data_IF_734368891683
#
_entry.id   IF_734368891683
#
_cell.length_a   1.000
_cell.length_b   1.000
_cell.length_c   1.000
_cell.angle_alpha   90.00
_cell.angle_beta   90.00
_cell.angle_gamma   90.00
#
_symmetry.space_group_name_H-M   'P 1'
#
loop_
_entity.id
_entity.type
_entity.pdbx_description
1 polymer ?
#
# COMPACT_ATOMS: atom_id res chain seq x y z
N UNK A 1 -7.10 -10.43 -20.79
CA UNK A 1 -6.83 -11.33 -20.16
C UNK A 1 -7.39 -11.75 -19.12
N UNK A 2 -8.31 -13.35 -19.32
CA UNK A 2 -8.89 -13.77 -18.21
C UNK A 2 -7.81 -14.67 -17.43
N UNK A 3 -8.19 -15.35 -16.29
CA UNK A 3 -7.66 -15.80 -15.42
C UNK A 3 -7.29 -17.74 -15.76
N UNK A 4 -7.91 -18.02 -16.83
CA UNK A 4 -7.25 -19.27 -17.50
C UNK A 4 -6.08 -18.49 -18.23
N UNK A 5 -5.82 -17.97 -18.79
CA UNK A 5 -5.48 -17.06 -20.07
C UNK A 5 -3.84 -16.90 -18.96
N UNK A 6 -4.78 -16.21 -17.97
CA UNK A 6 -3.33 -15.61 -16.59
C UNK A 6 -2.04 -17.27 -16.60
N UNK A 7 -2.81 -17.98 -15.75
CA UNK A 7 -2.56 -19.41 -15.55
C UNK A 7 -1.71 -19.91 -16.86
N UNK A 8 -1.86 -20.23 -18.02
CA UNK A 8 -1.29 -20.73 -19.31
C UNK A 8 -0.05 -19.79 -19.27
N UNK A 9 0.44 -18.73 -18.68
CA UNK A 9 0.90 -17.70 -19.29
C UNK A 9 2.04 -17.29 -18.07
N UNK A 10 1.31 -17.86 -16.96
CA UNK A 10 2.54 -17.49 -15.80
C UNK A 10 2.64 -19.23 -14.85
N UNK A 11 2.21 -20.09 -15.23
CA UNK A 11 2.24 -21.16 -14.14
C UNK A 11 3.15 -22.33 -15.36
N UNK A 12 3.70 -22.53 -14.44
CA UNK A 12 4.55 -24.15 -14.97
C UNK A 12 3.17 -25.21 -16.14
N UNK A 13 3.59 -25.53 -17.39
CA UNK A 13 2.49 -26.35 -17.57
C UNK A 13 2.25 -27.76 -16.88
N UNK A 14 3.37 -28.06 -16.44
CA UNK A 14 3.17 -29.33 -15.30
C UNK A 14 2.23 -29.19 -14.05
N UNK A 15 2.23 -27.88 -13.61
CA UNK A 15 0.81 -27.40 -12.98
C UNK A 15 -0.42 -27.41 -13.03
N UNK A 16 -0.39 -26.79 -14.65
CA UNK A 16 -1.65 -26.47 -15.15
C UNK A 16 -3.06 -26.77 -14.57
N UNK A 17 -3.07 -27.80 -14.47
CA UNK A 17 -4.32 -28.77 -14.20
C UNK A 17 -4.69 -28.08 -12.46
N UNK A 18 -3.76 -28.67 -12.10
CA UNK A 18 -3.79 -28.40 -10.80
C UNK A 18 -4.29 -26.74 -9.68
N UNK A 19 -3.87 -25.94 -11.08
CA UNK A 19 -4.23 -24.44 -10.85
C UNK A 19 -5.48 -24.22 -11.20
N UNK A 20 -5.98 -24.64 -12.43
CA UNK A 20 -7.28 -25.04 -13.15
C UNK A 20 -8.10 -25.20 -11.84
N UNK A 21 -7.76 -26.22 -11.16
CA UNK A 21 -9.08 -26.78 -10.49
C UNK A 21 -8.81 -25.95 -8.90
N UNK A 22 -7.57 -24.98 -8.46
CA UNK A 22 -7.70 -24.18 -7.39
C UNK A 22 -8.58 -22.94 -8.09
N UNK A 23 -8.37 -22.63 -9.05
CA UNK A 23 -9.37 -21.23 -9.79
C UNK A 23 -10.33 -21.62 -9.11
N UNK A 24 -11.03 -22.97 -9.74
CA UNK A 24 -12.40 -23.31 -9.38
C UNK A 24 -12.98 -23.33 -8.35
N UNK A 25 -12.27 -23.52 -7.49
CA UNK A 25 -11.66 -23.33 -5.67
C UNK A 25 -12.41 -21.81 -5.43
N UNK A 26 -12.10 -20.99 -6.15
CA UNK A 26 -12.28 -19.63 -5.57
C UNK A 26 -11.10 -18.89 -5.56
N UNK A 27 -9.85 -19.65 -5.40
CA UNK A 27 -8.36 -19.42 -5.36
C UNK A 27 -7.99 -17.84 -6.09
N UNK A 28 -7.52 -17.18 -5.81
CA UNK A 28 -7.04 -16.05 -6.42
C UNK A 28 -6.10 -16.49 -7.63
N UNK A 29 -6.15 -15.91 -8.63
CA UNK A 29 -5.31 -16.61 -9.67
C UNK A 29 -3.66 -16.00 -9.62
N UNK A 30 -3.62 -14.93 -8.86
CA UNK A 30 -2.40 -14.56 -8.12
C UNK A 30 -1.58 -15.28 -7.45
N UNK A 31 -2.31 -15.73 -6.44
CA UNK A 31 -1.74 -16.64 -5.06
C UNK A 31 -1.83 -18.10 -6.02
N UNK A 32 -2.24 -18.84 -6.85
CA UNK A 32 -1.86 -19.63 -7.98
C UNK A 32 -0.80 -19.87 -8.10
N UNK A 33 -0.50 -18.38 -9.05
CA UNK A 33 0.78 -18.54 -9.70
C UNK A 33 2.11 -17.97 -8.56
N UNK A 34 1.67 -17.63 -7.25
CA UNK A 34 2.58 -16.71 -6.59
C UNK A 34 3.30 -15.23 -6.50
N UNK A 35 2.63 -14.81 -7.44
CA UNK A 35 3.60 -13.56 -8.01
C UNK A 35 2.25 -12.78 -8.86
N UNK A 36 2.60 -11.32 -8.53
CA UNK A 36 2.20 -10.36 -9.80
C UNK A 36 3.12 -9.40 -10.21
N UNK A 37 2.88 -8.71 -10.98
CA UNK A 37 3.45 -7.53 -11.71
C UNK A 37 2.93 -6.33 -10.67
N UNK A 38 3.63 -4.95 -10.38
CA UNK A 38 3.00 -3.99 -10.50
C UNK A 38 4.30 -2.80 -10.25
N UNK A 39 4.19 -2.06 -10.92
CA UNK A 39 4.83 -1.18 -11.46
C UNK A 39 6.05 -1.27 -12.25
N UNK A 40 5.85 -2.68 -13.01
CA UNK A 40 6.49 -3.36 -13.78
C UNK A 40 8.28 -4.21 -13.13
N UNK A 41 7.45 -4.02 -12.02
CA UNK A 41 8.74 -5.47 -11.06
C UNK A 41 7.53 -6.58 -10.27
N UNK A 42 8.35 -7.51 -10.20
CA UNK A 42 7.54 -8.85 -9.68
C UNK A 42 7.69 -9.05 -8.15
N UNK A 43 6.23 -9.14 -7.76
CA UNK A 43 6.20 -9.15 -6.46
C UNK A 43 5.62 -10.77 -6.07
N UNK A 44 6.26 -11.18 -5.15
CA UNK A 44 5.52 -12.58 -4.87
C UNK A 44 4.49 -12.52 -3.52
N UNK A 45 3.27 -13.03 -3.62
CA UNK A 45 1.93 -12.84 -2.92
C UNK A 45 1.56 -14.20 -3.11
N UNK A 46 1.16 -14.12 -1.54
CA UNK A 46 0.53 -15.40 -0.67
C UNK A 46 -0.60 -14.82 -0.10
N UNK A 47 -1.42 -15.98 0.70
CA UNK A 47 -2.60 -15.27 1.60
C UNK A 47 -2.14 -14.48 2.84
N UNK A 48 -1.11 -14.47 2.98
CA UNK A 48 -0.13 -13.54 4.11
C UNK A 48 -0.32 -12.26 3.54
N UNK A 49 -0.44 -12.13 2.48
CA UNK A 49 -0.43 -10.50 1.92
C UNK A 49 -1.98 -9.97 0.72
N UNK A 50 -2.05 -8.57 1.02
CA UNK A 50 -3.13 -8.16 0.66
C UNK A 50 -2.42 -8.44 -1.41
N UNK A 51 -3.16 -9.03 -2.22
CA UNK A 51 -2.53 -8.71 -3.66
C UNK A 51 -2.82 -7.59 -4.03
N UNK A 52 -1.23 -6.98 -4.58
CA UNK A 52 -1.05 -5.38 -5.16
C UNK A 52 -2.02 -4.95 -5.92
N UNK A 53 -2.75 -3.77 -6.17
CA UNK A 53 -4.11 -3.54 -7.41
C UNK A 53 -3.10 -2.60 -8.17
N UNK A 54 -4.05 -2.25 -9.11
CA UNK A 54 -3.62 -1.10 -10.27
C UNK A 54 -4.01 0.26 -9.69
N UNK A 55 -4.83 0.59 -8.77
CA UNK A 55 -4.94 1.70 -8.29
C UNK A 55 -3.94 2.38 -7.20
N UNK A 56 -3.11 1.23 -6.83
CA UNK A 56 -2.37 1.45 -5.95
C UNK A 56 -0.51 1.64 -6.59
N UNK A 57 -0.60 1.14 -8.21
CA UNK A 57 0.57 2.10 -8.73
C UNK A 57 -0.08 3.12 -8.98
N UNK A 58 -1.05 3.89 -9.43
CA UNK A 58 -1.56 5.39 -9.33
C UNK A 58 -0.88 6.16 -8.39
N UNK A 59 -0.96 5.31 -6.89
CA UNK A 59 -0.66 5.93 -5.89
C UNK A 59 0.62 6.38 -5.71
N UNK A 60 1.39 5.33 -6.36
CA UNK A 60 2.79 5.47 -6.47
C UNK A 60 3.54 6.50 -7.53
N UNK A 61 2.40 6.83 -8.44
CA UNK A 61 3.26 7.27 -9.71
C UNK A 61 2.53 8.27 -9.16
N UNK A 62 1.94 8.84 -8.70
CA UNK A 62 1.53 10.56 -8.42
C UNK A 62 2.55 10.82 -7.23
N UNK A 63 2.75 9.96 -6.46
CA UNK A 63 3.42 10.23 -5.30
C UNK A 63 5.14 10.35 -5.64
N UNK A 64 5.54 10.08 -6.58
CA UNK A 64 6.95 10.07 -7.09
C UNK A 64 6.65 11.20 -8.05
N UNK A 65 5.68 11.70 -8.80
CA UNK A 65 5.42 12.94 -9.61
C UNK A 65 5.30 14.31 -7.98
N UNK A 66 5.11 13.94 -7.63
CA UNK A 66 4.98 15.07 -6.04
C UNK A 66 6.49 15.26 -5.36
N UNK A 67 6.86 13.76 -5.34
CA UNK A 67 8.28 14.54 -4.97
C UNK A 67 9.29 14.53 -5.60
N UNK A 68 9.56 14.75 -6.69
CA UNK A 68 10.38 15.22 -7.62
C UNK A 68 10.03 16.75 -8.00
N UNK A 69 8.61 16.96 -7.86
CA UNK A 69 8.24 18.73 -7.51
C UNK A 69 8.50 19.09 -6.21
N UNK A 70 8.87 18.45 -5.04
CA UNK A 70 8.79 18.87 -3.76
C UNK A 70 9.85 19.26 -3.25
N UNK A 71 10.67 18.04 -3.35
CA UNK A 71 12.30 17.88 -2.76
C UNK A 71 13.54 17.74 -3.36
N UNK A 72 14.27 18.69 -3.23
CA UNK A 72 15.43 18.74 -3.83
C UNK A 72 17.00 17.85 -3.16
N UNK A 73 16.73 17.22 -1.80
CA UNK A 73 17.70 16.64 -1.97
C UNK A 73 17.10 15.35 -1.35
N UNK A 74 18.40 14.32 -0.60
CA UNK A 74 18.02 12.93 0.10
C UNK A 74 17.11 12.85 0.87
N UNK A 75 15.70 11.99 0.59
CA UNK A 75 14.52 12.23 1.73
C UNK A 75 14.48 10.58 2.10
N UNK A 76 14.02 10.87 3.58
CA UNK A 76 13.23 9.60 3.96
C UNK A 76 12.13 9.40 3.95
N UNK A 77 11.49 8.24 3.52
CA UNK A 77 10.15 7.83 3.02
C UNK A 77 9.31 6.30 4.07
N UNK A 78 8.62 6.73 4.52
CA UNK A 78 7.92 5.19 5.66
C UNK A 78 6.85 5.11 4.52
N UNK A 79 6.60 3.48 4.40
CA UNK A 79 5.49 2.77 4.07
C UNK A 79 4.90 2.52 5.29
N UNK A 80 3.41 2.62 5.93
CA UNK A 80 3.00 1.93 6.73
C UNK A 80 2.10 0.98 6.29
N UNK A 81 2.03 -0.30 6.81
CA UNK A 81 1.09 -1.44 6.30
C UNK A 81 2.00 -1.82 4.95
N UNK A 82 2.92 -2.42 4.69
CA UNK A 82 3.67 -2.60 3.59
C UNK A 82 3.37 -3.82 2.64
N UNK A 83 2.48 -4.34 3.56
CA UNK A 83 2.29 -6.03 2.93
C UNK A 83 3.43 -6.60 2.45
N UNK A 84 3.62 -6.77 1.15
CA UNK A 84 4.11 -7.30 0.28
C UNK A 84 5.03 -6.70 -0.16
N UNK A 85 5.50 -5.48 0.42
CA UNK A 85 6.26 -4.37 0.27
C UNK A 85 6.10 -3.60 -1.23
N UNK A 86 5.47 -4.03 -2.13
CA UNK A 86 4.90 -3.12 -3.15
C UNK A 86 5.75 -2.04 -3.42
N UNK A 87 4.65 -1.09 -2.56
CA UNK A 87 5.01 0.57 -2.32
C UNK A 87 6.28 0.86 -2.03
N UNK A 88 6.67 0.49 -0.87
CA UNK A 88 8.25 0.61 -0.73
C UNK A 88 9.10 0.30 -1.24
N UNK A 89 9.40 -0.78 -1.89
CA UNK A 89 10.28 -1.25 -2.97
C UNK A 89 10.32 -0.45 -3.97
N UNK A 90 9.20 -0.25 -4.48
CA UNK A 90 9.11 0.74 -5.90
C UNK A 90 9.56 2.18 -5.92
N UNK A 91 8.99 2.44 -4.55
CA UNK A 91 9.63 4.02 -4.16
C UNK A 91 11.57 4.10 -4.51
N UNK A 92 11.80 3.05 -3.58
CA UNK A 92 13.35 2.59 -3.35
C UNK A 92 14.06 2.76 -4.75
N UNK A 93 13.16 1.82 -5.97
CA UNK A 93 13.73 1.96 -7.02
C UNK A 93 13.44 3.25 -7.66
N UNK A 94 12.71 3.64 -7.80
CA UNK A 94 12.11 5.21 -8.47
C UNK A 94 13.05 6.25 -8.16
N UNK A 95 13.01 5.99 -6.90
CA UNK A 95 13.71 7.44 -6.51
C UNK A 95 15.36 7.43 -5.94
N UNK A 96 16.20 7.46 -6.63
CA UNK A 96 17.99 7.51 -6.32
C UNK A 96 18.08 7.94 -4.97
N UNK A 97 17.54 9.33 -4.50
CA UNK A 97 17.95 9.78 -3.44
C UNK A 97 16.87 9.81 -2.58
N UNK A 98 16.59 8.52 -1.68
CA UNK A 98 15.54 8.33 -0.70
C UNK A 98 16.24 7.23 -0.43
N UNK A 99 15.89 6.76 1.40
CA UNK A 99 16.04 6.28 2.13
C UNK A 99 14.69 5.53 2.61
N UNK A 100 14.04 4.38 2.29
CA UNK A 100 12.71 3.71 2.46
C UNK A 100 12.89 2.90 3.59
N UNK A 101 12.05 3.05 5.11
CA UNK A 101 12.18 2.36 5.75
C UNK A 101 10.32 2.04 5.29
N UNK A 102 9.78 0.73 6.10
CA UNK A 102 9.10 0.02 5.81
C UNK A 102 8.23 -0.89 7.04
N UNK A 103 7.08 -0.66 7.10
CA UNK A 103 6.36 -1.24 8.58
C UNK A 103 5.12 -2.15 8.17
N UNK A 104 5.18 -3.19 9.29
CA UNK A 104 4.19 -3.95 8.72
C UNK A 104 3.56 -4.78 10.39
N UNK A 105 2.18 -4.95 10.80
CA UNK A 105 2.24 -5.20 12.17
C UNK A 105 2.00 -6.94 11.92
N UNK A 106 2.23 -7.59 10.97
CA UNK A 106 2.09 -8.24 10.05
C UNK A 106 3.32 -9.40 10.00
N UNK A 107 4.21 -10.11 10.65
CA UNK A 107 5.61 -10.74 10.88
C UNK A 107 5.74 -11.34 9.63
N UNK A 108 4.23 -12.42 9.15
CA UNK A 108 4.62 -13.00 7.57
C UNK A 108 4.53 -12.44 6.53
N UNK A 109 3.70 -10.95 6.38
CA UNK A 109 3.98 -9.88 5.49
C UNK A 109 4.83 -9.46 5.24
N UNK A 110 5.99 -9.06 6.12
CA UNK A 110 7.10 -8.73 6.43
C UNK A 110 8.23 -9.96 5.83
N UNK A 111 8.13 -11.08 5.96
CA UNK A 111 8.94 -12.60 5.55
C UNK A 111 8.65 -12.01 4.04
N UNK A 112 7.36 -11.80 3.70
CA UNK A 112 7.11 -11.50 2.02
C UNK A 112 7.96 -10.22 1.57
N UNK A 113 7.24 -9.71 2.32
CA UNK A 113 8.05 -8.08 1.35
C UNK A 113 9.72 -8.28 1.82
N UNK A 114 10.45 -8.79 2.74
CA UNK A 114 11.83 -9.16 2.79
C UNK A 114 12.45 -9.91 1.31
N UNK A 115 11.73 -11.22 1.00
CA UNK A 115 11.89 -12.03 0.00
C UNK A 115 11.72 -10.86 -1.27
N UNK A 116 10.97 -10.24 -1.85
CA UNK A 116 10.56 -9.06 -2.56
C UNK A 116 11.64 -8.13 -2.53
N UNK A 117 11.78 -7.71 -1.55
CA UNK A 117 13.14 -6.98 -1.76
C UNK A 117 14.60 -7.66 -2.28
N UNK A 118 14.87 -8.75 -1.94
CA UNK A 118 15.97 -9.75 -2.25
C UNK A 118 15.69 -9.83 -3.96
N UNK A 119 14.79 -10.09 -4.48
CA UNK A 119 14.28 -10.68 -5.64
C UNK A 119 14.29 -9.54 -6.93
N UNK A 120 14.10 -8.24 -5.99
CA UNK A 120 14.04 -6.47 -6.93
C UNK A 120 15.10 -5.84 -6.72
N UNK A 121 16.08 -6.95 -6.15
CA UNK A 121 17.47 -5.71 -5.82
C UNK A 121 17.39 -4.61 -4.76
N UNK A 122 16.31 -4.36 -4.24
CA UNK A 122 15.78 -2.98 -3.59
C UNK A 122 16.67 -3.08 -1.92
N UNK A 123 16.43 -1.66 -1.08
CA UNK A 123 17.49 -1.83 -0.03
C UNK A 123 16.49 -1.44 1.17
N UNK A 124 15.24 -1.89 1.02
CA UNK A 124 14.21 -1.31 1.71
C UNK A 124 14.80 -1.48 3.14
N UNK A 125 15.02 -0.69 4.57
CA UNK A 125 14.42 -1.32 5.92
C UNK A 125 13.01 -1.75 6.32
N UNK A 126 13.06 -2.67 6.41
CA UNK A 126 11.75 -3.25 7.40
C UNK A 126 11.71 -4.15 8.55
N UNK A 127 10.60 -3.06 9.23
CA UNK A 127 10.89 -3.60 10.46
C UNK A 127 9.32 -3.73 10.98
N UNK A 128 8.57 -4.74 12.30
CA UNK A 128 8.18 -4.76 12.55
C UNK A 128 7.28 -3.81 13.64
N UNK A 129 6.46 -3.36 13.20
CA UNK A 129 5.43 -2.37 14.23
C UNK A 129 4.02 -2.38 13.89
N UNK A 130 3.29 -1.91 15.16
CA UNK A 130 1.81 -1.19 14.99
C UNK A 130 1.96 0.14 14.92
N UNK A 131 1.91 0.65 13.71
CA UNK A 131 1.61 1.46 13.39
C UNK A 131 3.59 2.49 13.66
N UNK A 132 2.58 3.44 14.12
CA UNK A 132 4.12 4.11 14.45
C UNK A 132 4.81 3.73 15.78
N UNK A 133 5.08 2.64 16.58
CA UNK A 133 5.09 2.25 17.83
C UNK A 133 6.69 2.10 17.99
N UNK A 134 7.69 1.26 16.73
CA UNK A 134 8.47 0.93 16.39
C UNK A 134 9.49 2.00 15.89
N UNK A 135 8.62 3.26 15.23
CA UNK A 135 9.08 4.45 14.72
C UNK A 135 10.17 5.32 15.26
N UNK A 136 11.46 5.48 14.79
CA UNK A 136 11.95 6.38 15.83
C UNK A 136 12.91 7.56 15.14
N UNK A 137 12.30 7.92 13.91
CA UNK A 137 12.69 8.97 12.76
C UNK A 137 12.01 9.64 13.00
N UNK A 138 12.22 11.23 11.68
CA UNK A 138 11.33 11.97 10.95
C UNK A 138 11.86 11.67 9.78
N UNK A 139 10.53 11.64 8.79
CA UNK A 139 10.13 11.58 7.58
C UNK A 139 9.66 12.64 6.55
N UNK A 140 10.43 12.60 5.40
CA UNK A 140 9.53 13.78 4.76
C UNK A 140 8.48 13.27 3.76
N UNK A 141 8.65 12.26 3.37
CA UNK A 141 6.91 11.05 3.21
C UNK A 141 6.65 10.15 3.38
N UNK A 142 5.64 10.06 4.06
CA UNK A 142 4.91 8.99 4.88
C UNK A 142 3.84 8.23 3.67
N UNK A 143 3.42 7.71 3.61
CA UNK A 143 2.64 6.51 2.49
C UNK A 143 2.10 5.50 2.94
N UNK A 144 0.92 5.43 2.95
CA UNK A 144 -0.09 4.08 3.15
C UNK A 144 -1.26 3.86 2.49
N UNK A 145 -1.50 2.34 2.46
CA UNK A 145 -2.78 1.87 1.95
C UNK A 145 -3.13 1.28 2.48
N UNK A 146 -3.82 1.70 3.77
CA UNK A 146 -4.36 0.92 5.43
C UNK A 146 -5.41 0.32 4.78
N UNK A 147 -5.69 -0.72 5.83
CA UNK A 147 -7.54 -1.37 5.36
C UNK A 147 -8.51 -0.24 5.63
N UNK A 148 -9.37 0.06 4.69
CA UNK A 148 -10.74 0.93 4.67
C UNK A 148 -11.47 0.46 4.59
N UNK A 149 -12.11 -0.92 4.29
CA UNK A 149 -13.30 -1.86 4.23
C UNK A 149 -14.28 -1.46 5.72
N UNK A 150 -15.12 -1.01 5.22
CA UNK A 150 -16.00 -1.00 6.88
C UNK A 150 -16.74 -2.90 7.09
N UNK A 151 -16.68 -3.02 8.36
CA UNK A 151 -17.19 -4.41 8.24
C UNK A 151 -18.47 -5.18 7.74
N UNK A 152 -19.67 -3.85 7.79
CA UNK A 152 -20.84 -3.64 7.06
C UNK A 152 -20.64 -4.18 5.64
N UNK A 153 -19.78 -3.25 4.93
CA UNK A 153 -19.33 -3.31 3.44
C UNK A 153 -19.59 -5.00 2.83
N UNK A 154 -20.40 -5.01 1.88
CA UNK A 154 -19.98 -6.53 0.67
C UNK A 154 -19.07 -6.04 -0.03
N UNK A 155 -17.96 -7.15 -0.47
CA UNK A 155 -16.76 -6.99 -0.86
C UNK A 155 -17.31 -8.48 -2.03
N UNK A 156 -16.46 -8.67 -3.13
CA UNK A 156 -16.24 -10.07 -3.56
C UNK A 156 -15.61 -11.33 -3.03
N UNK A 157 -16.51 -12.14 -2.83
CA UNK A 157 -16.52 -13.58 -1.77
C UNK A 157 -14.72 -14.06 -2.35
N UNK A 158 -14.37 -13.72 -3.14
CA UNK A 158 -12.80 -14.10 -3.83
C UNK A 158 -11.83 -13.27 -2.80
N UNK A 159 -12.24 -12.22 -2.78
CA UNK A 159 -11.16 -11.26 -1.61
C UNK A 159 -11.45 -11.52 -0.50
N UNK A 160 -12.47 -11.50 0.36
CA UNK A 160 -13.09 -11.90 1.14
C UNK A 160 -12.66 -13.14 1.92
N UNK A 161 -12.73 -14.22 0.96
CA UNK A 161 -12.25 -15.67 1.33
C UNK A 161 -10.94 -15.86 1.31
N UNK A 162 -10.03 -15.02 0.83
CA UNK A 162 -8.57 -15.74 0.41
C UNK A 162 -7.74 -14.33 0.55
N UNK A 163 -8.10 -13.15 1.02
CA UNK A 163 -6.81 -12.21 1.62
C UNK A 163 -7.32 -11.86 2.61
N UNK A 164 -6.36 -11.49 3.28
CA UNK A 164 -5.71 -11.07 4.76
C UNK A 164 -6.99 -10.35 5.50
N UNK A 165 -7.95 -10.40 6.38
CA UNK A 165 -8.97 -10.08 6.81
C UNK A 165 -7.97 -8.35 7.74
N UNK A 166 -7.08 -8.95 7.95
CA UNK A 166 -6.10 -7.49 8.88
C UNK A 166 -6.09 -6.55 7.60
N UNK A 167 -5.37 -6.76 6.71
CA UNK A 167 -5.70 -6.12 5.56
C UNK A 167 -6.79 -5.38 4.56
N UNK A 168 -7.66 -5.98 4.92
CA UNK A 168 -8.79 -5.54 4.50
C UNK A 168 -9.96 -4.25 5.05
N UNK A 169 -10.08 -5.15 6.25
CA UNK A 169 -11.23 -4.41 7.48
C UNK A 169 -10.56 -3.37 8.62
N UNK A 170 -11.18 -2.26 8.83
CA UNK A 170 -11.06 -1.00 9.59
C UNK A 170 -12.56 -0.79 10.24
N UNK A 171 -12.24 -0.88 11.51
CA UNK A 171 -13.36 0.07 12.41
C UNK A 171 -13.76 1.22 11.77
N UNK A 172 -14.82 2.04 12.58
CA UNK A 172 -15.16 3.35 12.63
C UNK A 172 -15.16 3.36 11.28
N UNK A 173 -15.98 2.85 10.26
CA UNK A 173 -16.82 3.43 8.95
C UNK A 173 -15.79 2.94 8.10
N UNK A 174 -14.48 2.00 8.30
CA UNK A 174 -13.07 2.04 7.48
C UNK A 174 -12.16 3.27 7.89
N UNK A 175 -12.67 3.99 8.97
CA UNK A 175 -11.71 5.40 9.06
C UNK A 175 -10.58 5.00 9.85
N UNK A 176 -10.77 3.94 11.35
CA UNK A 176 -9.92 3.49 12.10
C UNK A 176 -8.24 3.88 11.66
N UNK A 177 -7.64 3.70 11.25
CA UNK A 177 -6.31 3.67 10.71
C UNK A 177 -5.80 5.30 10.42
N UNK A 178 -6.73 5.62 9.10
CA UNK A 178 -6.75 7.28 9.12
C UNK A 178 -6.50 7.86 10.14
N UNK A 179 -7.37 7.74 11.30
CA UNK A 179 -7.86 8.29 12.30
C UNK A 179 -5.92 8.39 13.40
N UNK A 180 -5.77 7.02 13.54
CA UNK A 180 -4.70 6.98 14.42
C UNK A 180 -3.15 7.23 13.76
N UNK A 181 -3.50 7.17 12.04
CA UNK A 181 -1.96 7.81 11.99
C UNK A 181 -1.95 9.33 12.27
N UNK A 182 -3.22 9.83 11.22
CA UNK A 182 -3.09 11.43 11.55
C UNK A 182 -3.27 12.15 12.81
N UNK A 183 -3.62 11.35 13.75
CA UNK A 183 -3.80 11.57 15.12
C UNK A 183 -2.16 11.99 15.52
N UNK A 184 -1.17 10.85 15.07
CA UNK A 184 0.38 10.36 15.60
C UNK A 184 1.20 11.19 14.46
N UNK A 185 0.97 11.36 13.25
CA UNK A 185 2.49 11.33 12.71
C UNK A 185 2.79 12.47 12.76
N UNK A 186 2.51 13.75 13.29
CA UNK A 186 3.22 14.58 13.68
C UNK A 186 4.69 14.87 14.26
N UNK A 187 4.44 13.80 15.36
CA UNK A 187 5.65 13.65 15.82
C UNK A 187 6.94 13.06 14.98
N UNK A 188 6.27 12.38 13.64
CA UNK A 188 7.10 11.65 12.57
C UNK A 188 7.31 12.60 11.26
N UNK A 189 6.89 13.59 11.10
CA UNK A 189 6.93 14.32 10.16
C UNK A 189 7.96 15.21 10.25
N UNK A 190 8.86 15.67 9.20
CA UNK A 190 10.06 16.59 8.98
C UNK A 190 8.70 18.05 8.72
N UNK A 191 9.95 18.96 9.08
CA UNK A 191 8.73 20.38 8.74
C UNK A 191 8.32 20.79 7.50
N UNK A 192 8.92 20.44 5.89
CA UNK A 192 8.37 20.04 4.82
C UNK A 192 8.32 18.54 4.80
N UNK A 193 7.13 18.16 4.40
CA UNK A 193 6.58 16.54 4.33
C UNK A 193 5.32 16.47 3.65
N UNK A 194 5.02 15.19 2.88
CA UNK A 194 3.98 14.37 2.39
C UNK A 194 3.48 13.60 3.22
N UNK A 195 2.21 13.56 3.20
CA UNK A 195 1.45 12.16 3.21
C UNK A 195 0.75 12.26 2.30
N UNK A 196 0.73 10.62 1.88
CA UNK A 196 0.10 10.06 0.95
C UNK A 196 -0.95 8.67 0.82
N UNK A 197 -2.23 8.75 0.88
CA UNK A 197 -2.68 7.41 1.44
C UNK A 197 -3.70 7.21 0.07
N UNK A 198 -3.79 6.29 0.07
CA UNK A 198 -4.94 5.04 -0.79
C UNK A 198 -6.21 5.35 -0.12
N UNK A 199 -7.21 5.20 -0.53
CA UNK A 199 -8.95 5.45 0.05
C UNK A 199 -9.57 4.93 -0.62
N UNK A 200 -10.81 4.51 0.29
CA UNK A 200 -12.39 3.68 -0.15
C UNK A 200 -12.96 5.29 -0.69
N UNK A 201 -13.48 5.44 -2.04
CA UNK A 201 -13.80 6.38 -2.23
C UNK A 201 -15.03 7.00 -2.65
N UNK A 202 -15.82 6.43 -1.10
CA UNK A 202 -17.13 7.77 -0.44
C UNK A 202 -16.12 8.08 0.77
N UNK A 203 -14.81 7.83 1.16
CA UNK A 203 -13.93 8.65 2.51
C UNK A 203 -13.37 9.49 2.52
N UNK A 204 -13.46 10.30 1.09
CA UNK A 204 -12.46 11.71 0.74
C UNK A 204 -13.05 12.45 1.82
N UNK A 205 -14.13 13.10 1.80
CA UNK A 205 -14.52 14.30 2.77
C UNK A 205 -13.81 14.26 4.40
N UNK A 206 -14.28 12.89 5.12
CA UNK A 206 -14.33 12.61 6.33
C UNK A 206 -13.07 12.05 6.38
N UNK A 207 -12.43 11.79 5.56
CA UNK A 207 -10.33 12.37 5.96
C UNK A 207 -9.95 13.13 5.79
N UNK A 208 -10.25 14.53 4.49
CA UNK A 208 -10.34 15.92 5.17
C UNK A 208 -10.48 16.55 6.22
N UNK A 209 -11.59 16.21 6.92
CA UNK A 209 -12.05 16.62 8.14
C UNK A 209 -10.84 16.43 9.41
N UNK A 210 -10.35 14.56 9.11
CA UNK A 210 -9.62 14.36 10.18
C UNK A 210 -7.69 15.30 9.75
N UNK A 211 -7.34 15.10 8.68
CA UNK A 211 -6.81 15.98 8.39
C UNK A 211 -6.63 17.37 8.99
N UNK A 212 -7.51 17.63 8.59
CA UNK A 212 -8.10 19.25 9.24
C UNK A 212 -8.23 19.23 10.82
N UNK A 213 -8.52 18.39 11.33
CA UNK A 213 -8.53 18.09 12.85
C UNK A 213 -7.25 18.44 13.62
N UNK A 214 -6.43 17.29 12.56
CA UNK A 214 -5.14 17.31 13.32
C UNK A 214 -3.89 17.98 12.52
N UNK A 215 -3.95 18.16 11.66
CA UNK A 215 -2.71 18.78 10.81
C UNK A 215 -3.38 20.55 10.08
N UNK A 216 -3.64 20.91 10.59
CA UNK A 216 -4.68 22.35 10.45
C UNK A 216 -3.91 23.47 9.53
N UNK A 217 -2.79 23.54 9.61
CA UNK A 217 -2.44 24.12 8.74
C UNK A 217 -1.18 23.51 7.20
N UNK A 218 -2.05 22.86 6.95
CA UNK A 218 -1.73 21.85 5.84
C UNK A 218 -2.28 22.01 4.69
N UNK A 219 -2.10 21.66 3.27
CA UNK A 219 -2.69 21.75 1.94
C UNK A 219 -3.09 20.44 2.07
N UNK A 220 -4.38 20.15 1.20
CA UNK A 220 -5.04 18.80 1.39
C UNK A 220 -5.47 18.92 -0.64
N UNK A 221 -5.00 17.87 -0.61
CA UNK A 221 -5.37 17.42 -2.42
C UNK A 221 -5.80 16.03 -2.17
N UNK A 222 -7.21 16.04 -2.68
CA UNK A 222 -8.36 14.89 -2.98
C UNK A 222 -8.17 14.57 -4.99
N UNK A 223 -7.66 13.13 -4.94
CA UNK A 223 -7.58 12.65 -6.54
C UNK A 223 -8.00 11.65 -6.78
N UNK A 224 -8.78 11.52 -7.99
CA UNK A 224 -9.21 10.32 -8.33
C UNK A 224 -8.32 9.50 -9.47
N UNK A 225 -8.64 8.45 -9.16
CA UNK A 225 -8.35 7.10 -9.98
C UNK A 225 -8.88 7.05 -11.16
N UNK A 226 -7.94 6.33 -12.31
CA UNK A 226 -8.98 6.40 -13.80
C UNK A 226 -9.69 5.82 -13.81
N UNK A 227 -10.63 5.69 -13.41
CA UNK A 227 -12.00 4.77 -13.22
C UNK A 227 -12.89 6.52 -12.67
N UNK A 228 -12.46 7.47 -11.99
CA UNK A 228 -12.88 8.62 -12.01
C UNK A 228 -13.38 8.84 -10.66
N UNK A 229 -13.37 7.62 -9.67
CA UNK A 229 -13.61 7.72 -8.39
C UNK A 229 -12.28 8.10 -6.90
N UNK A 230 -12.47 8.91 -6.28
CA UNK A 230 -11.91 9.38 -5.04
C UNK A 230 -11.12 8.29 -4.64
N UNK A 231 -9.74 8.45 -4.38
CA UNK A 231 -9.04 7.26 -4.53
C UNK A 231 -7.30 7.96 -3.75
N UNK A 232 -7.50 9.09 -3.76
CA UNK A 232 -5.85 9.56 -3.38
C UNK A 232 -5.85 10.62 -2.34
N UNK A 233 -5.57 10.75 -1.27
CA UNK A 233 -5.40 12.16 -0.40
C UNK A 233 -3.76 12.55 -0.06
N UNK A 234 -3.38 13.46 -0.43
CA UNK A 234 -1.61 14.10 -0.38
C UNK A 234 -2.12 14.88 0.82
N UNK A 235 -1.32 15.24 1.73
CA UNK A 235 -1.41 16.36 2.35
C UNK A 235 0.19 16.64 2.54
N UNK A 236 0.06 17.93 2.26
CA UNK A 236 1.15 18.73 2.43
C UNK A 236 1.77 19.45 3.17
N UNK A 237 2.78 19.64 4.20
CA UNK A 237 3.11 20.55 5.08
C UNK A 237 4.36 21.01 4.16
N UNK A 238 4.75 22.56 5.01
CA UNK A 238 5.22 23.62 4.44
C UNK A 238 6.45 24.30 5.53
N UNK A 239 6.07 23.91 6.68
CA UNK A 239 6.60 23.95 7.92
C UNK A 239 5.68 24.42 8.56
#
# INVERSE_FOLDING_TARGET
>A
MNDIEYLKKYLNPADLEEGIKKLKQGIPVQYIVGNVNFYGYTFEVNENVLIPRFETEELVEKTIGFISNYFEKEINILDIGTGSGCIAITLDKEIKNSKVDALDISTNALEIAKKNNLKNHSNVNFFHSNLFSNANKKYDVIISNPPYIAYDEEIMDIVKNNEPHIALYATNDGLYYYDEILKNVSKYLNDKAIIAFEIGHKQGEKIKDLVKKYLPNTRVLLEQDLQKKDRFIFVFKDK
#
